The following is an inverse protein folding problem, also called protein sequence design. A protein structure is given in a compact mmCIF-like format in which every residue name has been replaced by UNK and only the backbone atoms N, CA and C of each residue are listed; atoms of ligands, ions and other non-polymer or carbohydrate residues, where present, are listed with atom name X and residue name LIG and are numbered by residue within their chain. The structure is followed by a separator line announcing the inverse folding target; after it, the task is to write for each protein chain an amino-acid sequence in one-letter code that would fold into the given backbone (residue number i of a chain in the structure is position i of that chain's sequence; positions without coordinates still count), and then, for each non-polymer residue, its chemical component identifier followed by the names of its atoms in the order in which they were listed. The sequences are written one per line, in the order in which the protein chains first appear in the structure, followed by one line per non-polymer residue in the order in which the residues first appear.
data_IF_177668672286
#
_entry.id   IF_177668672286
#
_cell.length_a   1.000
_cell.length_b   1.000
_cell.length_c   1.000
_cell.angle_alpha   90.00
_cell.angle_beta   90.00
_cell.angle_gamma   90.00
#
_symmetry.space_group_name_H-M   'P 1'
#
loop_
_entity.id
_entity.type
_entity.pdbx_description
1 polymer ?
#
# COMPACT_ATOMS: atom_id res chain seq x y z
N UNK A 1 -7.79 37.26 2.57
CA UNK A 1 -8.68 36.18 2.20
C UNK A 1 -8.67 36.15 3.45
N UNK A 2 -10.31 35.82 4.31
CA UNK A 2 -9.81 34.89 5.77
C UNK A 2 -10.02 33.77 5.27
N UNK A 3 -9.42 32.56 5.85
CA UNK A 3 -9.11 31.58 5.46
C UNK A 3 -10.30 31.00 6.31
N UNK A 4 -11.39 30.37 5.66
CA UNK A 4 -12.68 29.62 6.35
C UNK A 4 -11.48 28.25 7.66
N UNK A 5 -12.10 28.50 8.51
CA UNK A 5 -11.33 28.02 9.59
C UNK A 5 -12.22 26.79 9.17
N UNK A 6 -11.50 25.64 8.83
CA UNK A 6 -11.81 24.35 8.55
C UNK A 6 -11.70 23.75 10.22
N UNK A 7 -12.55 23.32 10.44
CA UNK A 7 -13.26 22.69 11.65
C UNK A 7 -12.74 21.27 11.57
N UNK A 8 -11.20 20.55 12.17
CA UNK A 8 -11.16 18.85 11.98
C UNK A 8 -11.27 18.65 13.58
N UNK A 9 -12.57 18.49 13.61
CA UNK A 9 -12.74 17.82 15.48
C UNK A 9 -12.34 16.50 15.74
N UNK A 10 -11.31 16.13 15.02
CA UNK A 10 -10.82 14.81 14.86
C UNK A 10 -9.33 14.43 15.15
N UNK A 11 -8.80 15.74 14.16
CA UNK A 11 -7.54 16.16 14.44
C UNK A 11 -6.25 15.49 15.70
N UNK A 12 -5.66 15.23 15.58
CA UNK A 12 -5.07 14.79 17.14
C UNK A 12 -3.91 15.89 17.24
N UNK A 13 -3.42 16.78 16.37
CA UNK A 13 -2.42 17.68 16.94
C UNK A 13 -2.90 19.00 15.61
N UNK A 14 -2.31 20.04 16.25
CA UNK A 14 -2.23 21.15 15.23
C UNK A 14 -2.00 20.86 13.95
N UNK A 15 -0.65 19.81 14.19
CA UNK A 15 0.35 19.61 12.79
C UNK A 15 -0.34 18.58 12.36
N UNK A 16 -1.03 17.84 12.05
CA UNK A 16 -2.19 17.02 11.32
C UNK A 16 -3.47 18.28 10.93
N UNK A 17 -4.24 18.99 11.72
CA UNK A 17 -5.10 19.90 11.21
C UNK A 17 -3.88 20.93 10.22
N UNK A 18 -2.63 21.37 9.95
CA UNK A 18 -2.27 21.73 9.21
C UNK A 18 -2.02 21.33 7.93
N UNK A 19 -1.93 19.91 8.34
CA UNK A 19 -1.59 18.46 6.95
C UNK A 19 -2.35 18.43 6.46
N UNK A 20 -3.66 18.36 6.59
CA UNK A 20 -5.07 18.33 6.41
C UNK A 20 -5.46 19.45 5.24
N UNK A 21 -5.55 20.77 6.38
CA UNK A 21 -5.39 22.02 5.21
C UNK A 21 -4.85 22.04 3.86
N UNK A 22 -3.37 22.00 4.48
CA UNK A 22 -2.65 22.02 2.78
C UNK A 22 -3.24 21.41 1.95
N UNK A 23 -3.43 19.60 2.33
CA UNK A 23 -3.55 18.49 1.77
C UNK A 23 -4.60 19.25 0.28
N UNK A 24 -5.91 19.86 1.57
CA UNK A 24 -6.88 20.20 0.88
C UNK A 24 -6.95 21.81 0.63
N UNK A 25 -6.45 22.45 0.59
CA UNK A 25 -5.90 23.72 -0.06
C UNK A 25 -5.27 23.90 -1.70
N UNK A 26 -4.57 22.46 -1.85
CA UNK A 26 -3.71 22.37 -2.70
C UNK A 26 -4.92 21.61 -3.77
N UNK A 27 -5.78 20.90 -2.86
CA UNK A 27 -7.04 19.57 -3.91
C UNK A 27 -7.78 20.90 -4.51
N UNK A 28 -8.11 21.93 -3.57
CA UNK A 28 -9.16 22.65 -4.20
C UNK A 28 -8.71 24.07 -5.50
N UNK A 29 -7.13 24.07 -5.09
CA UNK A 29 -6.79 25.05 -6.27
C UNK A 29 -6.43 24.77 -7.60
N UNK A 30 -5.80 22.66 -7.55
CA UNK A 30 -5.52 22.20 -8.72
C UNK A 30 -6.87 21.50 -9.30
N UNK A 31 -7.59 21.51 -9.47
CA UNK A 31 -8.98 21.17 -10.08
C UNK A 31 -8.54 19.57 -10.52
N UNK A 32 -7.85 18.69 -9.44
CA UNK A 32 -7.97 17.26 -9.45
C UNK A 32 -9.44 16.51 -9.68
N UNK A 33 -9.56 15.75 -10.54
CA UNK A 33 -10.31 14.78 -10.91
C UNK A 33 -10.08 13.09 -9.99
N UNK A 34 -8.87 12.98 -9.61
CA UNK A 34 -8.14 11.76 -9.24
C UNK A 34 -7.33 11.91 -7.98
N UNK A 35 -7.50 10.67 -7.16
CA UNK A 35 -6.30 10.62 -5.94
C UNK A 35 -5.68 9.46 -5.97
N UNK A 36 -4.60 9.09 -5.67
CA UNK A 36 -4.44 7.77 -5.71
C UNK A 36 -3.33 7.86 -3.96
N UNK A 37 -3.70 6.85 -3.63
CA UNK A 37 -3.33 6.79 -1.77
C UNK A 37 -2.39 5.60 -1.32
N UNK A 38 -1.22 5.37 -1.20
CA UNK A 38 -0.52 4.83 -0.45
C UNK A 38 -0.10 4.31 0.84
N UNK A 39 -0.85 3.34 1.42
CA UNK A 39 -0.27 2.90 2.61
C UNK A 39 0.38 1.71 2.96
N UNK A 40 1.80 2.19 3.86
CA UNK A 40 2.16 0.61 4.14
C UNK A 40 1.92 -0.17 5.79
N UNK A 41 0.92 -0.80 6.00
CA UNK A 41 0.85 -1.21 7.17
C UNK A 41 1.56 -1.63 8.18
N UNK A 42 1.99 -1.20 9.91
CA UNK A 42 2.76 -2.31 10.44
C UNK A 42 2.38 -2.86 11.55
N UNK A 43 2.75 -3.38 12.15
CA UNK A 43 2.44 -4.57 13.29
C UNK A 43 1.80 -3.97 14.64
N UNK A 44 1.98 -2.51 14.27
CA UNK A 44 1.49 -2.08 15.85
C UNK A 44 1.16 -0.31 15.27
N UNK A 45 -0.25 0.09 15.90
CA UNK A 45 -1.11 1.17 16.16
C UNK A 45 -0.81 2.54 15.52
N UNK A 46 0.98 2.76 15.68
CA UNK A 46 1.59 3.73 15.59
C UNK A 46 2.18 3.72 14.40
N UNK A 47 2.80 3.00 13.40
CA UNK A 47 3.52 2.47 12.25
C UNK A 47 2.79 2.13 10.90
N UNK A 48 2.75 3.36 10.37
CA UNK A 48 2.65 3.37 9.05
C UNK A 48 2.74 3.83 7.99
N UNK A 49 3.28 3.96 7.13
CA UNK A 49 3.34 5.04 5.74
C UNK A 49 1.82 5.48 4.94
N UNK A 50 1.87 6.64 4.32
CA UNK A 50 0.57 6.93 4.17
C UNK A 50 1.51 8.46 3.39
N UNK A 51 0.83 8.12 1.91
CA UNK A 51 1.01 8.61 0.83
C UNK A 51 0.06 9.34 -0.32
N UNK A 52 -0.36 10.36 -0.39
CA UNK A 52 -1.63 10.89 -1.21
C UNK A 52 -0.49 11.48 -2.79
N UNK A 53 -1.18 11.31 -3.50
CA UNK A 53 -0.97 11.83 -5.40
C UNK A 53 -2.25 12.16 -5.34
N UNK A 54 -2.38 13.64 -6.11
CA UNK A 54 -3.56 13.87 -6.65
C UNK A 54 -3.48 14.32 -7.64
N UNK A 55 -4.27 13.54 -9.17
CA UNK A 55 -3.68 13.71 -10.15
C UNK A 55 -4.61 14.31 -11.00
N UNK A 56 -4.48 15.13 -12.58
CA UNK A 56 -5.16 15.21 -13.65
C UNK A 56 -5.58 14.29 -14.18
N UNK A 57 -7.27 15.49 -14.73
CA UNK A 57 -8.13 14.38 -15.69
C UNK A 57 -7.57 13.47 -16.50
N UNK A 58 -6.30 13.36 -17.05
CA UNK A 58 -5.87 12.45 -18.17
C UNK A 58 -4.56 11.41 -17.05
N UNK A 59 -4.98 11.69 -15.89
CA UNK A 59 -3.62 10.67 -14.72
C UNK A 59 -2.50 10.67 -15.88
N UNK A 60 -1.41 11.73 -16.32
CA UNK A 60 -0.80 12.16 -17.05
C UNK A 60 0.68 12.91 -16.13
N UNK A 61 -0.25 13.34 -15.43
CA UNK A 61 1.18 14.27 -14.19
C UNK A 61 -0.36 14.22 -13.19
N UNK A 62 0.68 14.43 -11.68
CA UNK A 62 0.54 13.96 -10.58
C UNK A 62 0.95 15.72 -9.72
N UNK A 63 0.48 15.66 -8.28
CA UNK A 63 1.20 16.25 -7.15
C UNK A 63 1.61 15.44 -6.03
N UNK A 64 2.70 15.10 -5.95
CA UNK A 64 2.53 13.82 -4.99
C UNK A 64 3.00 14.51 -3.55
N UNK A 65 2.14 14.64 -2.49
CA UNK A 65 2.16 14.72 -1.24
C UNK A 65 2.48 13.53 -0.29
N UNK A 66 3.52 13.74 0.29
CA UNK A 66 3.77 12.71 1.55
C UNK A 66 3.45 13.23 2.61
N UNK A 67 1.95 12.86 3.37
CA UNK A 67 1.74 13.10 4.11
C UNK A 67 2.12 12.01 5.99
N UNK A 68 3.58 12.40 5.44
CA UNK A 68 4.80 11.78 6.55
C UNK A 68 5.65 12.68 7.18
N UNK A 69 5.36 13.06 8.35
CA UNK A 69 6.08 13.46 9.14
C UNK A 69 7.01 12.63 9.46
N UNK A 70 8.18 12.24 8.82
CA UNK A 70 9.39 11.24 9.68
C UNK A 70 10.42 13.11 9.43
N UNK A 71 11.03 12.76 10.30
CA UNK A 71 11.97 13.86 10.88
C UNK A 71 12.18 14.93 10.09
N UNK A 72 11.23 16.08 10.12
CA UNK A 72 10.90 17.49 9.57
C UNK A 72 11.34 18.75 10.20
N UNK A 73 11.63 19.41 9.90
CA UNK A 73 11.39 20.75 10.26
C UNK A 73 10.98 21.29 9.25
N UNK A 74 9.75 21.77 9.49
CA UNK A 74 8.21 22.97 8.86
C UNK A 74 8.18 23.82 9.71
N UNK A 75 8.17 24.79 9.29
CA UNK A 75 7.85 26.46 10.62
C UNK A 75 8.30 26.70 11.46
N UNK A 76 9.40 25.75 11.82
CA UNK A 76 10.03 26.12 13.49
C UNK A 76 9.59 24.88 13.82
N UNK A 77 8.64 23.83 13.94
CA UNK A 77 8.43 22.67 14.70
C UNK A 77 9.71 21.23 13.79
N UNK A 78 10.58 21.65 14.72
CA UNK A 78 11.21 20.31 15.10
C UNK A 78 10.88 18.76 15.94
N UNK A 79 10.89 17.66 14.96
CA UNK A 79 10.67 16.78 16.20
C UNK A 79 11.92 15.91 15.42
N UNK A 80 12.35 15.26 16.71
CA UNK A 80 13.29 14.47 16.89
C UNK A 80 12.85 12.82 16.29
N UNK A 81 11.59 12.38 16.91
CA UNK A 81 10.58 11.10 16.39
C UNK A 81 10.04 11.41 15.35
N UNK A 82 9.48 10.40 14.24
CA UNK A 82 8.54 10.19 13.26
C UNK A 82 7.52 10.44 13.87
N UNK A 83 6.46 11.24 13.42
CA UNK A 83 5.07 11.27 13.63
C UNK A 83 4.27 10.41 12.45
N UNK A 84 3.51 9.26 13.00
CA UNK A 84 3.24 8.90 11.90
C UNK A 84 1.48 9.67 11.87
N UNK A 85 1.09 9.93 10.60
CA UNK A 85 -0.18 9.85 10.58
C UNK A 85 -1.14 9.19 11.60
N UNK A 86 -2.24 9.80 12.08
CA UNK A 86 -2.81 8.95 12.78
C UNK A 86 -4.20 8.39 12.02
N UNK A 87 -4.59 7.17 12.46
CA UNK A 87 -5.43 7.08 11.88
C UNK A 87 -6.80 7.81 11.27
N UNK A 88 -6.70 8.88 11.76
CA UNK A 88 -7.84 10.25 11.79
C UNK A 88 -7.58 11.28 10.91
N UNK A 89 -6.41 10.77 10.47
CA UNK A 89 -5.30 11.94 9.34
C UNK A 89 -6.00 11.21 7.68
N UNK A 90 -5.89 9.90 7.68
CA UNK A 90 -6.63 9.02 6.58
C UNK A 90 -7.93 9.21 6.63
N UNK A 91 -8.99 9.29 7.92
CA UNK A 91 -10.31 9.18 8.33
C UNK A 91 -10.33 10.63 7.07
N UNK A 92 -9.94 11.66 7.64
CA UNK A 92 -10.23 13.19 7.03
C UNK A 92 -9.85 13.44 6.02
N UNK A 93 -8.85 12.45 5.20
CA UNK A 93 -8.31 12.70 3.97
C UNK A 93 -9.40 12.07 3.23
N UNK A 94 -10.25 10.69 2.86
CA UNK A 94 -10.75 9.98 2.55
C UNK A 94 -12.29 11.28 2.47
N UNK A 95 -12.68 11.78 3.60
CA UNK A 95 -14.00 11.95 3.79
C UNK A 95 -13.96 13.28 2.92
N UNK A 96 -12.91 14.24 2.47
CA UNK A 96 -12.94 15.27 2.14
C UNK A 96 -12.79 14.89 0.88
N UNK A 97 -11.93 13.66 -0.08
CA UNK A 97 -11.96 13.17 -1.21
C UNK A 97 -13.48 12.88 -1.70
N UNK A 98 -13.82 11.82 -0.56
CA UNK A 98 -15.50 11.59 -1.09
C UNK A 98 -16.95 12.94 -1.69
N UNK A 99 -16.51 14.03 -0.27
CA UNK A 99 -17.22 15.35 -0.34
C UNK A 99 -16.97 15.70 -2.04
N UNK A 100 -15.92 15.82 -2.20
CA UNK A 100 -15.62 16.10 -3.71
C UNK A 100 -15.56 15.44 -4.78
N UNK A 101 -15.85 14.30 -4.30
CA UNK A 101 -16.87 13.40 -5.15
C UNK A 101 -14.90 13.39 -6.47
N UNK A 102 -13.69 12.95 -5.81
CA UNK A 102 -12.37 12.78 -6.30
C UNK A 102 -12.76 11.53 -6.52
N UNK A 103 -12.35 10.99 -7.83
CA UNK A 103 -12.36 9.25 -7.79
C UNK A 103 -10.83 8.69 -7.22
N UNK A 104 -10.56 7.78 -6.48
CA UNK A 104 -9.34 7.55 -5.25
C UNK A 104 -9.57 5.94 -5.37
N UNK A 105 -8.25 6.20 -5.70
CA UNK A 105 -7.71 4.28 -5.70
C UNK A 105 -6.30 4.37 -3.94
N UNK A 106 -7.43 3.34 -3.07
CA UNK A 106 -5.85 3.02 -1.99
C UNK A 106 -5.51 1.64 -1.83
N UNK A 107 -3.96 1.53 -2.18
CA UNK A 107 -3.35 0.70 -2.03
C UNK A 107 -2.81 0.83 -1.07
N UNK A 108 -2.50 -0.99 -0.34
CA UNK A 108 -2.46 -1.05 1.32
C UNK A 108 -1.32 -2.54 1.23
N UNK A 109 0.03 -1.86 1.81
CA UNK A 109 1.01 -3.17 1.81
C UNK A 109 0.37 -4.04 3.41
N UNK A 110 -0.68 -4.71 3.27
CA UNK A 110 -0.96 -5.72 4.25
C UNK A 110 -1.58 -7.13 3.65
N UNK A 111 -1.00 -7.96 3.99
CA UNK A 111 -2.30 -9.02 3.63
C UNK A 111 -3.67 -9.10 4.00
N UNK A 112 -4.73 -8.57 2.98
CA UNK A 112 -6.28 -9.17 3.52
C UNK A 112 -6.45 -10.08 3.90
N UNK A 113 -6.79 -10.52 4.96
CA UNK A 113 -7.47 -11.86 5.43
C UNK A 113 -6.42 -12.93 5.68
N UNK A 114 -6.99 -13.96 5.84
CA UNK A 114 -6.07 -15.23 6.63
C UNK A 114 -6.66 -16.53 5.71
N UNK A 115 -5.39 -17.09 5.67
CA UNK A 115 -5.82 -18.81 4.78
C UNK A 115 -7.03 -18.95 5.10
N UNK A 116 -8.02 -19.66 4.04
CA UNK A 116 -8.94 -19.86 4.11
C UNK A 116 -9.04 -21.54 4.46
N UNK A 117 -8.06 -22.21 4.50
CA UNK A 117 -8.16 -23.81 4.80
C UNK A 117 -7.24 -24.07 6.47
N UNK A 118 -6.39 -22.72 6.48
CA UNK A 118 -6.27 -22.48 7.99
C UNK A 118 -7.31 -21.83 8.61
N UNK A 119 -8.37 -21.00 8.55
CA UNK A 119 -9.42 -20.77 8.94
C UNK A 119 -10.38 -21.53 8.95
N UNK A 120 -10.42 -22.61 8.36
CA UNK A 120 -11.68 -23.94 8.34
C UNK A 120 -11.53 -24.77 9.31
N UNK A 121 -9.78 -25.11 9.13
CA UNK A 121 -9.38 -25.96 10.39
C UNK A 121 -9.06 -25.43 11.44
N UNK A 122 -8.91 -24.18 11.64
CA UNK A 122 -9.19 -23.67 13.09
C UNK A 122 -10.47 -23.65 13.50
N UNK A 123 -11.69 -23.65 12.73
CA UNK A 123 -13.20 -24.20 13.37
C UNK A 123 -13.38 -25.21 13.56
N UNK A 124 -12.75 -26.09 13.20
CA UNK A 124 -13.36 -27.83 13.26
C UNK A 124 -12.05 -28.30 14.44
N UNK A 125 -10.92 -27.82 14.69
CA UNK A 125 -9.72 -28.09 15.78
C UNK A 125 -10.40 -27.69 16.81
N UNK A 126 -10.13 -28.64 17.50
CA UNK A 126 -10.73 -28.66 19.13
C UNK A 126 -9.51 -29.14 20.02
N UNK A 127 -8.90 -28.52 20.66
CA UNK A 127 -7.55 -29.15 21.40
C UNK A 127 -7.87 -30.37 22.57
N UNK A 128 -9.38 -29.80 23.20
CA UNK A 128 -10.27 -30.51 24.33
C UNK A 128 -10.88 -31.90 23.92
N UNK A 129 -11.31 -32.36 23.10
CA UNK A 129 -11.89 -33.33 22.54
C UNK A 129 -10.56 -33.98 21.71
N UNK A 130 -10.89 -35.60 21.96
CA UNK A 130 -10.16 -36.73 21.45
C UNK A 130 -10.43 -36.35 19.84
N UNK A 131 -9.90 -35.80 18.76
CA UNK A 131 -9.95 -35.23 17.65
C UNK A 131 -10.36 -36.83 16.69
N UNK A 132 -11.32 -36.91 16.59
CA UNK A 132 -11.94 -37.83 15.67
C UNK A 132 -10.71 -37.85 14.24
N UNK A 133 -10.27 -38.93 13.79
CA UNK A 133 -9.07 -38.81 13.25
C UNK A 133 -9.37 -38.96 11.66
N UNK A 134 -10.12 -38.70 11.67
CA UNK A 134 -11.14 -38.67 10.08
C UNK A 134 -11.07 -37.00 9.26
N UNK A 135 -10.01 -36.40 9.90
CA UNK A 135 -10.00 -35.10 9.56
C UNK A 135 -8.66 -34.83 8.59
N UNK A 136 -8.54 -34.40 7.19
CA UNK A 136 -7.41 -34.52 6.47
C UNK A 136 -6.43 -33.05 7.23
N UNK A 137 -5.13 -33.12 7.07
CA UNK A 137 -4.63 -31.96 7.89
C UNK A 137 -4.61 -31.18 6.28
N UNK A 138 -4.78 -30.58 6.01
CA UNK A 138 -4.43 -29.20 4.86
C UNK A 138 -2.42 -29.32 4.68
N UNK A 139 -2.48 -29.24 3.45
CA UNK A 139 -0.94 -28.80 2.85
C UNK A 139 -0.15 -27.59 3.77
N UNK A 140 1.20 -28.13 4.05
CA UNK A 140 1.80 -26.68 4.94
C UNK A 140 1.38 -25.48 4.48
N UNK A 141 1.84 -25.41 3.30
CA UNK A 141 1.66 -24.09 2.49
C UNK A 141 0.41 -23.87 1.99
N UNK A 142 -0.56 -24.19 1.67
CA UNK A 142 -1.74 -23.87 1.67
C UNK A 142 -2.27 -23.67 3.33
N UNK A 143 -1.93 -23.87 4.45
CA UNK A 143 -2.38 -23.28 5.90
C UNK A 143 -1.46 -22.31 6.36
N UNK A 144 -0.04 -21.99 5.72
CA UNK A 144 0.93 -20.86 6.32
C UNK A 144 0.96 -19.75 4.99
N UNK A 145 -0.11 -19.76 3.98
CA UNK A 145 0.36 -18.91 2.42
C UNK A 145 -1.54 -18.32 1.92
N UNK A 146 -2.07 -17.71 1.85
CA UNK A 146 -2.92 -17.34 0.81
C UNK A 146 -2.85 -17.43 -0.41
N UNK A 147 -3.86 -18.06 -1.43
CA UNK A 147 -3.64 -17.96 -2.88
C UNK A 147 -2.83 -16.95 -3.35
N UNK A 148 -3.07 -16.03 -3.07
CA UNK A 148 -2.19 -14.54 -3.44
C UNK A 148 -0.89 -14.64 -3.05
N UNK A 149 -0.08 -15.85 -2.12
CA UNK A 149 1.14 -15.06 -1.57
C UNK A 149 1.85 -16.40 -2.02
N UNK A 150 1.09 -17.71 -2.05
CA UNK A 150 1.44 -18.35 -3.64
C UNK A 150 2.11 -18.27 -4.86
N UNK A 151 0.99 -17.66 -5.38
CA UNK A 151 1.17 -16.73 -6.88
C UNK A 151 2.14 -16.17 -6.80
N UNK A 152 2.34 -15.13 -5.78
CA UNK A 152 3.92 -14.23 -5.86
C UNK A 152 4.91 -15.25 -5.62
N UNK A 153 5.22 -16.24 -5.06
CA UNK A 153 5.86 -17.37 -4.66
C UNK A 153 6.50 -17.83 -5.87
N UNK A 154 5.42 -18.53 -6.71
CA UNK A 154 5.88 -18.97 -8.31
C UNK A 154 6.31 -17.54 -8.72
N UNK A 155 5.44 -15.89 -9.60
CA UNK A 155 6.32 -15.52 -10.00
C UNK A 155 7.60 -14.62 -9.71
N UNK A 156 7.97 -14.87 -8.28
CA UNK A 156 9.24 -13.99 -8.19
C UNK A 156 9.98 -15.00 -7.92
N UNK A 157 9.60 -16.33 -8.00
CA UNK A 157 10.61 -17.02 -7.39
C UNK A 157 11.29 -16.83 -5.66
N UNK A 158 10.72 -16.09 -5.17
CA UNK A 158 10.46 -16.13 -3.92
C UNK A 158 10.01 -16.73 -2.84
N UNK A 159 10.42 -16.98 -1.26
CA UNK A 159 10.13 -17.29 0.18
C UNK A 159 9.01 -15.68 0.01
N UNK A 160 8.12 -15.78 0.16
CA UNK A 160 7.37 -14.98 1.33
C UNK A 160 6.96 -14.92 2.46
N UNK A 161 6.78 -13.91 3.30
CA UNK A 161 6.51 -14.39 4.58
C UNK A 161 5.63 -15.05 5.19
N UNK A 162 5.13 -16.09 5.61
CA UNK A 162 3.87 -16.93 6.55
C UNK A 162 3.09 -15.65 6.46
N UNK A 163 1.56 -15.42 6.48
CA UNK A 163 0.50 -14.38 6.91
C UNK A 163 0.33 -15.23 8.76
N UNK A 164 0.64 -16.59 9.05
CA UNK A 164 0.89 -16.99 10.54
C UNK A 164 2.36 -16.25 11.48
N UNK A 165 2.79 -15.42 10.09
CA UNK A 165 3.82 -14.63 11.43
C UNK A 165 3.23 -13.37 12.14
N UNK A 166 3.25 -13.12 13.59
CA UNK A 166 2.81 -12.74 14.56
C UNK A 166 3.07 -10.91 14.00
N UNK A 167 4.05 -10.65 13.13
CA UNK A 167 4.19 -9.33 12.75
C UNK A 167 3.13 -9.19 11.46
N UNK A 168 3.22 -9.75 10.75
CA UNK A 168 2.08 -10.03 9.64
C UNK A 168 0.57 -10.24 10.08
N UNK A 169 0.42 -11.68 11.17
CA UNK A 169 -0.81 -11.10 11.74
C UNK A 169 -1.16 -9.81 12.72
N UNK A 170 -0.15 -9.54 12.84
CA UNK A 170 -0.72 -8.21 13.78
C UNK A 170 -0.76 -7.05 12.46
N UNK A 171 -0.38 -6.54 11.71
CA UNK A 171 -0.60 -6.28 10.74
C UNK A 171 -1.91 -5.94 9.78
N UNK A 172 -2.47 -7.25 9.55
CA UNK A 172 -3.78 -8.18 9.31
C UNK A 172 -4.72 -7.40 9.78
N UNK A 173 -4.87 -7.51 11.55
CA UNK A 173 -5.13 -7.30 12.50
C UNK A 173 -6.05 -6.06 12.31
N UNK A 174 -4.89 -5.25 12.22
CA UNK A 174 -4.95 -3.52 12.26
C UNK A 174 -5.90 -3.20 11.15
N UNK A 175 -5.04 -3.58 9.84
CA UNK A 175 -6.19 -3.31 8.83
C UNK A 175 -7.34 -3.86 8.86
N UNK A 176 -7.86 -4.64 9.45
CA UNK A 176 -9.07 -5.19 9.52
C UNK A 176 -10.16 -4.55 10.39
N UNK A 177 -8.88 -4.40 11.55
CA UNK A 177 -10.39 -2.92 12.88
C UNK A 177 -10.43 -1.53 12.08
N UNK A 178 -9.38 -1.19 11.06
CA UNK A 178 -9.42 0.12 10.21
C UNK A 178 -10.56 0.29 9.55
N UNK A 179 -10.68 -0.97 8.63
CA UNK A 179 -11.39 -1.09 7.75
C UNK A 179 -12.82 -1.11 8.26
N UNK A 180 -13.20 -1.83 9.27
CA UNK A 180 -14.84 -1.78 10.13
C UNK A 180 -15.18 -0.40 10.16
N UNK A 181 -14.36 0.83 10.40
CA UNK A 181 -14.38 1.91 11.00
C UNK A 181 -14.61 2.94 9.41
N UNK A 182 -14.10 2.25 8.03
CA UNK A 182 -14.07 3.06 7.06
C UNK A 182 -14.82 2.81 6.23
N UNK A 183 -15.57 1.75 6.42
CA UNK A 183 -17.06 0.89 5.62
C UNK A 183 -17.35 2.05 4.93
N UNK A 184 -17.88 2.97 5.38
CA UNK A 184 -18.97 4.19 4.87
C UNK A 184 -18.43 4.95 3.81
N UNK A 185 -16.59 4.84 3.37
CA UNK A 185 -15.82 5.21 2.58
C UNK A 185 -15.47 4.46 1.67
N UNK A 186 -14.93 2.71 2.50
CA UNK A 186 -14.76 1.84 1.23
C UNK A 186 -16.17 1.41 0.42
N UNK A 187 -16.71 1.58 -0.35
CA UNK A 187 -18.12 0.86 -0.73
C UNK A 187 -17.66 -0.54 -1.23
N UNK A 188 -16.39 -0.30 -1.75
CA UNK A 188 -15.67 -2.20 -2.42
C UNK A 188 -14.38 -1.71 -1.97
N UNK A 189 -13.68 -3.05 -1.98
CA UNK A 189 -12.33 -3.89 -1.81
C UNK A 189 -12.07 -4.21 -3.38
N UNK A 190 -11.90 -3.60 -4.65
CA UNK A 190 -11.25 -4.74 -5.82
C UNK A 190 -10.14 -5.59 -5.37
N UNK A 191 -10.85 -6.79 -5.90
CA UNK A 191 -10.02 -7.77 -5.63
C UNK A 191 -9.45 -8.17 -7.38
N UNK A 192 -9.70 -7.24 -7.91
CA UNK A 192 -8.70 -7.02 -9.50
C UNK A 192 -9.28 -7.82 -10.99
N UNK A 193 -10.80 -7.44 -10.47
CA UNK A 193 -11.68 -8.49 -11.45
C UNK A 193 -12.21 -7.56 -13.19
N UNK A 194 -11.44 -5.99 -12.75
CA UNK A 194 -12.08 -4.95 -14.00
C UNK A 194 -13.32 -4.73 -13.96
N UNK A 195 -14.04 -4.68 -13.34
CA UNK A 195 -15.93 -3.88 -12.69
C UNK A 195 -15.51 -2.46 -13.15
N UNK A 196 -16.69 -1.97 -13.38
CA UNK A 196 -16.69 -0.75 -14.10
C UNK A 196 -15.70 0.63 -13.56
N UNK A 197 -15.86 1.53 -14.71
CA UNK A 197 -14.94 2.95 -14.17
C UNK A 197 -14.62 3.19 -12.66
N UNK A 198 -13.87 3.79 -12.32
CA UNK A 198 -13.53 4.00 -10.50
C UNK A 198 -14.57 5.24 -10.61
N UNK A 199 -15.59 4.93 -9.64
CA UNK A 199 -16.54 6.17 -9.08
C UNK A 199 -16.47 5.82 -7.25
N UNK A 200 -16.38 7.21 -7.16
CA UNK A 200 -15.60 7.18 -5.89
C UNK A 200 -14.43 6.22 -4.85
N UNK A 201 -13.94 5.52 -4.12
CA UNK A 201 -12.88 5.49 -3.35
C UNK A 201 -12.99 3.73 -3.18
N UNK A 202 -12.09 3.53 -3.95
CA UNK A 202 -11.62 1.61 -4.39
C UNK A 202 -10.71 1.56 -3.43
N UNK A 203 -10.42 0.18 -2.46
CA UNK A 203 -9.39 -0.28 -1.50
C UNK A 203 -8.61 -1.51 -2.07
N UNK A 204 -7.46 -1.86 -2.56
CA UNK A 204 -6.75 -3.14 -2.73
C UNK A 204 -5.43 -3.43 -1.85
N UNK A 205 -5.27 -4.61 -1.96
CA UNK A 205 -4.00 -5.03 -1.55
C UNK A 205 -2.29 -4.54 -2.90
N UNK A 206 -1.73 -4.12 -2.09
CA UNK A 206 -0.30 -3.86 -2.70
C UNK A 206 1.18 -5.03 -2.14
N UNK A 207 2.30 -4.84 -2.93
CA UNK A 207 2.98 -5.85 -2.63
C UNK A 207 4.27 -4.98 -3.47
N UNK A 208 4.57 -4.06 -2.40
CA UNK A 208 5.52 -2.37 -3.31
C UNK A 208 7.06 -3.36 -3.44
N UNK A 209 7.20 -4.94 -3.08
CA UNK A 209 8.72 -5.10 -3.10
C UNK A 209 8.15 -6.05 -4.62
N UNK A 210 7.02 -6.54 -4.75
CA UNK A 210 6.67 -7.18 -5.76
C UNK A 210 6.58 -5.95 -7.14
N UNK A 211 6.17 -5.35 -6.77
CA UNK A 211 5.83 -4.01 -7.75
C UNK A 211 7.82 -3.09 -7.98
N UNK A 212 8.39 -3.51 -7.13
CA UNK A 212 9.50 -2.79 -7.95
C UNK A 212 10.13 -3.88 -8.42
N UNK A 213 10.27 -5.13 -8.06
CA UNK A 213 11.28 -6.23 -8.85
C UNK A 213 10.80 -6.45 -10.24
N UNK A 214 9.57 -6.12 -10.25
CA UNK A 214 8.40 -6.68 -11.91
C UNK A 214 9.04 -5.25 -12.12
N UNK A 215 8.73 -3.72 -12.28
CA UNK A 215 8.64 -2.95 -12.93
C UNK A 215 10.24 -1.92 -12.91
N UNK A 216 11.54 -2.44 -12.07
CA UNK A 216 12.22 -1.89 -12.12
C UNK A 216 13.72 -2.65 -11.75
N UNK A 217 13.82 -3.43 -13.17
CA UNK A 217 15.46 -4.00 -12.49
C UNK A 217 16.13 -3.09 -12.37
N UNK A 218 17.23 -3.80 -11.19
CA UNK A 218 18.07 -3.18 -10.72
C UNK A 218 18.16 -2.20 -9.41
N UNK A 219 16.64 -2.41 -9.08
CA UNK A 219 16.12 -2.02 -7.98
C UNK A 219 15.60 -2.52 -6.86
N UNK A 220 16.06 -3.94 -6.86
CA UNK A 220 15.46 -5.14 -5.99
C UNK A 220 15.96 -5.14 -4.76
N UNK A 221 16.97 -4.43 -4.25
CA UNK A 221 17.87 -4.28 -3.35
C UNK A 221 17.26 -2.78 -2.07
N UNK A 222 16.31 -2.30 -2.72
CA UNK A 222 16.05 -0.97 -2.22
C UNK A 222 15.64 -1.32 -0.55
N UNK A 223 15.63 -2.97 -0.19
CA UNK A 223 15.02 -3.14 1.08
C UNK A 223 16.70 -3.87 1.79
N UNK A 224 17.50 -4.20 0.82
CA UNK A 224 18.66 -4.96 1.67
C UNK A 224 19.31 -4.58 3.00
N UNK A 225 18.81 -3.49 3.48
CA UNK A 225 19.60 -2.67 4.17
C UNK A 225 18.80 -3.23 5.76
N UNK A 226 17.27 -4.11 5.58
CA UNK A 226 16.79 -3.96 6.59
C UNK A 226 17.25 -5.51 7.13
N UNK A 227 17.75 -6.13 6.40
CA UNK A 227 18.24 -7.56 6.81
C UNK A 227 20.05 -7.77 7.13
N UNK A 228 19.76 -7.71 8.39
CA UNK A 228 20.90 -8.59 9.37
C UNK A 228 21.57 -8.31 10.46
N UNK A 229 20.56 -8.90 11.75
CA UNK A 229 21.32 -8.58 12.77
C UNK A 229 22.88 -9.36 13.26
N UNK A 230 23.70 -9.35 12.56
CA UNK A 230 24.65 -10.25 12.33
C UNK A 230 25.63 -9.15 11.63
N UNK A 231 25.79 -8.34 11.36
CA UNK A 231 26.97 -7.10 10.96
C UNK A 231 27.20 -6.30 11.76
N UNK A 232 28.51 -5.83 11.16
CA UNK A 232 29.41 -5.14 12.24
C UNK A 232 28.80 -3.45 11.97
N UNK A 233 29.04 -2.94 13.00
CA UNK A 233 28.83 -1.74 12.80
C UNK A 233 28.96 -1.08 11.25
N UNK A 234 30.24 -0.89 10.34
CA UNK A 234 30.41 -0.59 9.30
C UNK A 234 29.21 -1.50 8.54
N UNK A 235 28.96 -2.73 8.19
CA UNK A 235 28.80 -3.48 7.61
C UNK A 235 27.48 -2.62 7.10
N UNK A 236 26.40 -2.59 8.49
CA UNK A 236 25.01 -2.04 8.46
C UNK A 236 25.36 -0.61 8.19
N UNK A 237 26.39 0.01 8.31
CA UNK A 237 26.32 1.52 7.92
C UNK A 237 26.18 1.69 5.86
N UNK A 238 27.28 0.50 5.45
CA UNK A 238 27.36 0.82 4.20
C UNK A 238 26.22 -0.20 3.56
N UNK A 239 25.30 -1.19 3.95
CA UNK A 239 24.05 -1.77 3.38
C UNK A 239 23.07 -0.47 3.69
N UNK A 240 23.17 0.17 4.77
CA UNK A 240 21.96 1.10 4.77
C UNK A 240 22.36 2.32 3.72
N UNK A 241 23.21 2.95 3.44
CA UNK A 241 23.93 3.98 2.21
C UNK A 241 23.74 3.18 1.37
N UNK A 242 23.77 1.72 0.42
CA UNK A 242 23.46 1.08 -0.47
C UNK A 242 22.06 1.44 -0.78
N UNK A 243 21.01 0.79 0.14
CA UNK A 243 19.42 0.90 -0.17
C UNK A 243 19.52 2.65 -0.02
N UNK A 244 19.54 3.27 0.89
CA UNK A 244 19.45 5.27 0.01
C UNK A 244 19.92 5.47 -1.14
N UNK A 245 20.77 4.80 -1.46
CA UNK A 245 21.43 5.19 -3.05
C UNK A 245 20.33 4.50 -4.17
N UNK A 246 19.86 3.28 -3.99
CA UNK A 246 18.90 2.70 -4.64
C UNK A 246 17.27 3.08 -4.62
N UNK A 247 16.87 3.67 -3.10
CA UNK A 247 15.83 4.27 -3.36
C UNK A 247 15.69 5.60 -3.81
N UNK A 248 16.92 6.41 -3.98
CA UNK A 248 17.07 7.71 -4.70
C UNK A 248 16.91 7.61 -6.13
N UNK A 249 17.61 6.56 -6.69
CA UNK A 249 17.45 5.85 -8.11
C UNK A 249 16.04 5.82 -8.30
N UNK A 250 15.64 4.74 -7.75
CA UNK A 250 14.22 4.24 -7.72
C UNK A 250 13.54 5.46 -7.99
N UNK A 251 13.51 6.34 -7.21
CA UNK A 251 12.67 7.48 -6.94
C UNK A 251 12.61 8.01 -8.14
N UNK A 252 14.16 8.58 -8.30
CA UNK A 252 14.41 9.25 -9.38
C UNK A 252 13.62 8.59 -11.37
N UNK A 253 14.02 7.19 -11.55
CA UNK A 253 13.27 6.23 -12.37
C UNK A 253 11.79 6.88 -12.59
N UNK A 254 10.91 6.32 -10.79
CA UNK A 254 9.49 6.98 -10.44
C UNK A 254 8.92 8.68 -11.29
N UNK A 255 9.92 9.36 -10.67
CA UNK A 255 9.45 10.86 -11.13
C UNK A 255 9.65 10.69 -12.87
N UNK A 256 10.85 10.55 -13.57
CA UNK A 256 10.95 10.23 -14.65
C UNK A 256 9.58 10.00 -15.49
N UNK A 257 9.06 8.50 -14.85
CA UNK A 257 8.23 7.94 -15.39
C UNK A 257 6.69 8.77 -15.54
N UNK A 258 6.47 9.03 -14.56
CA UNK A 258 5.12 9.19 -14.13
C UNK A 258 5.17 11.19 -13.75
N UNK A 259 5.98 11.80 -14.30
CA UNK A 259 6.31 13.33 -14.71
C UNK A 259 5.70 13.61 -12.84
N UNK A 260 5.90 13.43 -12.10
CA UNK A 260 5.21 13.84 -10.28
C UNK A 260 5.88 14.97 -10.42
N UNK A 261 4.42 15.98 -9.79
CA UNK A 261 5.79 17.62 -9.15
C UNK A 261 5.47 17.22 -7.61
N UNK A 262 6.77 17.38 -7.07
CA UNK A 262 7.16 17.31 -5.74
C UNK A 262 6.63 18.50 -4.97
N UNK A 263 6.36 19.40 -5.68
CA UNK A 263 6.79 21.30 -5.48
C UNK A 263 7.40 21.35 -3.90
N UNK A 264 7.12 21.27 -2.66
CA UNK A 264 7.84 21.27 -1.53
C UNK A 264 8.44 20.46 -0.97
N UNK A 265 8.11 19.63 -1.50
CA UNK A 265 8.06 18.21 -0.88
C UNK A 265 9.18 17.65 -1.21
N UNK A 266 10.03 17.67 -1.65
CA UNK A 266 11.59 17.54 -1.74
C UNK A 266 11.86 16.99 -0.66
N UNK A 267 11.45 17.56 -0.02
CA UNK A 267 13.30 17.55 1.56
C UNK A 267 12.00 16.06 2.26
N UNK A 268 11.01 15.86 2.36
CA UNK A 268 10.42 15.31 2.52
C UNK A 268 10.16 13.63 2.38
N UNK A 269 10.33 13.20 0.77
CA UNK A 269 11.00 12.57 -0.21
C UNK A 269 12.08 11.87 -0.06
N UNK A 270 13.19 12.95 0.01
CA UNK A 270 14.75 12.44 0.47
C UNK A 270 14.96 12.02 1.85
N UNK A 271 14.12 12.31 2.59
CA UNK A 271 14.08 11.55 3.88
C UNK A 271 13.50 10.23 3.93
N UNK A 272 12.45 10.13 3.41
CA UNK A 272 12.02 8.55 2.69
C UNK A 272 12.58 7.83 2.24
N UNK A 273 13.63 7.82 1.56
CA UNK A 273 14.89 7.17 0.72
C UNK A 273 15.86 7.22 1.76
N UNK A 274 16.43 8.25 2.55
CA UNK A 274 17.36 7.96 3.64
C UNK A 274 17.09 7.76 4.65
N UNK A 275 15.69 7.26 4.90
CA UNK A 275 15.11 6.69 6.31
C UNK A 275 15.77 5.27 6.28
N UNK A 276 16.24 4.79 7.32
CA UNK A 276 15.87 2.88 7.79
C UNK A 276 14.55 2.55 7.73
N UNK A 277 14.01 3.16 8.27
CA UNK A 277 12.51 2.73 8.23
C UNK A 277 11.77 2.73 6.47
N UNK A 278 11.18 1.59 6.03
CA UNK A 278 10.97 1.59 4.38
C UNK A 278 9.53 1.95 4.70
N UNK A 279 8.81 2.11 5.55
CA UNK A 279 7.66 2.41 5.78
C UNK A 279 7.11 3.15 4.78
N UNK A 280 7.43 4.60 4.44
CA UNK A 280 7.35 6.07 4.13
C UNK A 280 7.45 5.71 2.46
N UNK A 281 9.14 5.21 2.41
CA UNK A 281 8.97 4.67 1.11
C UNK A 281 8.08 3.63 0.47
N UNK A 282 7.43 2.79 0.61
CA UNK A 282 6.43 1.86 1.05
C UNK A 282 5.28 2.63 0.34
N UNK A 283 4.97 3.08 1.53
CA UNK A 283 3.58 3.88 1.40
C UNK A 283 3.72 4.76 0.08
N UNK A 284 4.82 5.26 -0.23
CA UNK A 284 4.88 6.12 -1.48
C UNK A 284 4.67 5.11 -3.29
N UNK A 285 5.59 4.04 -2.84
CA UNK A 285 5.57 2.59 -4.10
C UNK A 285 3.92 2.31 -3.65
N UNK A 286 3.62 2.11 -3.03
CA UNK A 286 1.83 1.73 -2.57
C UNK A 286 1.20 3.10 -3.43
N UNK A 287 1.44 4.25 -3.60
CA UNK A 287 0.88 5.05 -4.00
C UNK A 287 0.72 5.20 -5.55
N UNK A 288 1.77 4.71 -6.17
CA UNK A 288 2.47 4.57 -7.42
C UNK A 288 1.75 3.55 -8.02
N UNK A 289 2.04 2.59 -7.44
CA UNK A 289 0.29 0.99 -7.64
C UNK A 289 -0.45 1.72 -7.49
N UNK A 290 -1.67 2.32 -6.70
CA UNK A 290 -2.89 3.62 -7.01
C UNK A 290 -3.21 4.06 -8.36
N UNK A 291 -1.96 4.75 -8.53
CA UNK A 291 -2.23 5.41 -9.47
C UNK A 291 -2.47 4.62 -11.60
N UNK A 292 -1.54 3.76 -10.95
CA UNK A 292 -1.22 2.64 -12.36
C UNK A 292 -2.77 1.96 -12.29
N UNK A 293 -3.11 1.48 -11.20
CA UNK A 293 -4.57 0.71 -10.75
C UNK A 293 -5.41 2.10 -11.92
N UNK A 294 -5.70 3.69 -11.43
CA UNK A 294 -6.71 4.38 -11.73
C UNK A 294 -6.22 4.42 -13.45
N UNK A 295 -4.72 4.36 -14.06
CA UNK A 295 -5.09 4.60 -15.09
C UNK A 295 -5.67 3.28 -16.24
N UNK A 296 -4.86 2.30 -15.32
CA UNK A 296 -6.20 1.44 -15.94
C UNK A 296 -7.29 0.90 -16.33
N UNK A 297 -7.79 1.83 -15.18
CA UNK A 297 -9.53 1.30 -15.08
C UNK A 297 -10.30 2.66 -16.14
N UNK A 298 -9.56 3.16 -16.18
CA UNK A 298 -9.72 4.95 -17.12
C UNK A 298 -9.53 4.20 -18.33
N UNK A 299 -8.34 3.74 -19.22
CA UNK A 299 -7.77 3.48 -20.26
C UNK A 299 -7.72 2.18 -20.94
N UNK A 300 -7.84 1.10 -19.97
CA UNK A 300 -8.07 0.15 -20.40
C UNK A 300 -6.62 -0.87 -20.54
N UNK A 301 -6.39 -1.68 -21.16
CA UNK A 301 -5.44 -3.00 -21.21
C UNK A 301 -4.14 -2.18 -22.22
N UNK A 302 -4.66 -0.87 -22.48
CA UNK A 302 -2.93 0.16 -23.09
C UNK A 302 -2.49 0.62 -21.93
N UNK A 303 -3.36 0.74 -20.61
CA UNK A 303 -1.82 0.73 -19.63
C UNK A 303 -2.19 -0.67 -18.94
N UNK A 304 -1.16 -0.74 -18.14
CA UNK A 304 -0.40 -1.71 -17.87
C UNK A 304 -1.20 -2.41 -16.60
N UNK A 305 -2.41 -3.63 -16.74
CA UNK A 305 -2.74 -4.54 -15.89
C UNK A 305 -2.35 -5.22 -15.86
N UNK A 306 -1.38 -6.58 -14.69
CA UNK A 306 -0.65 -7.71 -14.99
C UNK A 306 -1.36 -8.50 -13.82
N UNK A 307 -1.89 -9.68 -14.53
CA UNK A 307 -2.10 -10.54 -14.29
C UNK A 307 -3.68 -10.59 -13.56
N UNK A 308 -4.88 -11.40 -14.32
CA UNK A 308 -6.33 -11.92 -14.18
C UNK A 308 -6.16 -12.93 -13.64
N UNK A 309 -7.00 -13.35 -12.87
CA UNK A 309 -6.96 -14.83 -12.57
C UNK A 309 -6.78 -15.70 -13.57
N UNK A 310 -7.58 -15.52 -14.58
CA UNK A 310 -7.40 -16.45 -15.89
C UNK A 310 -5.99 -16.60 -16.67
N UNK A 311 -5.15 -15.08 -16.51
CA UNK A 311 -3.68 -15.32 -17.15
C UNK A 311 -2.94 -16.11 -15.98
N UNK A 312 -3.00 -16.15 -14.59
CA UNK A 312 -2.20 -16.83 -14.38
C UNK A 312 -2.32 -18.71 -13.99
N UNK A 313 -3.46 -18.96 -13.91
CA UNK A 313 -3.84 -20.29 -13.93
C UNK A 313 -5.01 -20.86 -14.97
N UNK A 314 -5.05 -20.08 -16.14
CA UNK A 314 -5.39 -20.40 -17.16
C UNK A 314 -6.88 -20.32 -17.26
N UNK A 315 -7.70 -20.35 -18.38
CA UNK A 315 -9.51 -19.93 -18.23
C UNK A 315 -10.20 -21.16 -17.31
N UNK A 316 -9.60 -22.68 -17.40
CA UNK A 316 -10.68 -23.49 -16.59
C UNK A 316 -10.68 -23.25 -15.38
N UNK A 317 -9.99 -23.37 -14.69
CA UNK A 317 -9.88 -22.79 -13.14
C UNK A 317 -10.13 -21.55 -12.05
N UNK A 318 -10.34 -20.65 -13.35
CA UNK A 318 -10.61 -19.13 -12.91
C UNK A 318 -11.80 -19.06 -11.89
N UNK A 319 -12.98 -19.58 -12.56
CA UNK A 319 -14.36 -19.43 -11.59
C UNK A 319 -14.21 -19.96 -10.29
N UNK A 320 -13.53 -20.84 -9.92
CA UNK A 320 -13.93 -21.18 -8.71
C UNK A 320 -13.08 -20.77 -7.48
N UNK A 321 -11.52 -20.57 -8.99
CA UNK A 321 -10.60 -19.57 -7.89
C UNK A 321 -10.86 -18.30 -7.82
N UNK A 322 -11.19 -17.47 -8.39
CA UNK A 322 -12.09 -16.45 -8.37
C UNK A 322 -12.82 -15.95 -7.19
N UNK A 323 -13.73 -16.98 -6.79
CA UNK A 323 -14.25 -16.96 -5.38
C UNK A 323 -13.63 -17.48 -4.43
N UNK A 324 -12.62 -18.18 -4.39
CA UNK A 324 -11.62 -18.16 -3.33
C UNK A 324 -10.99 -16.67 -3.34
N UNK A 325 -10.28 -16.17 -4.33
CA UNK A 325 -9.41 -15.01 -4.96
C UNK A 325 -10.65 -13.77 -3.65
N UNK A 326 -12.10 -13.87 -4.33
CA UNK A 326 -12.77 -12.79 -3.81
C UNK A 326 -12.53 -12.82 -2.04
N UNK A 327 -12.48 -13.60 -1.50
CA UNK A 327 -12.94 -14.13 -0.16
C UNK A 327 -11.44 -13.85 0.92
N UNK A 328 -10.12 -14.08 -0.62
CA UNK A 328 -9.27 -13.93 0.04
C UNK A 328 -7.78 -12.79 -0.06
N UNK A 329 -8.50 -12.17 -0.75
CA UNK A 329 -8.16 -10.33 -1.02
C UNK A 329 -7.52 -10.78 -2.60
N UNK A 330 -6.58 -9.91 -3.11
CA UNK A 330 -6.01 -10.03 -4.38
C UNK A 330 -5.15 -8.65 -4.57
N UNK A 331 -4.21 -8.82 -4.88
CA UNK A 331 -2.39 -7.96 -4.87
C UNK A 331 -2.92 -7.71 -6.44
N UNK A 332 -2.86 -6.08 -6.80
CA UNK A 332 -2.70 -5.28 -7.77
C UNK A 332 -1.31 -4.75 -8.42
N UNK A 333 -0.63 -6.17 -9.56
CA UNK A 333 0.50 -5.85 -9.70
C UNK A 333 0.90 -5.25 -11.29
N UNK A 334 1.72 -4.81 -11.20
CA UNK A 334 2.53 -4.38 -12.43
C UNK A 334 3.29 -5.12 -12.90
N UNK A 335 3.28 -5.77 -14.08
CA UNK A 335 4.48 -6.18 -14.60
C UNK A 335 4.59 -5.84 -16.06
N UNK A 336 5.86 -5.11 -16.43
CA UNK A 336 6.56 -4.38 -17.71
C UNK A 336 6.02 -5.60 -18.69
N UNK A 337 5.62 -4.34 -19.63
CA UNK A 337 5.55 -4.99 -20.83
C UNK A 337 6.64 -5.69 -21.31
N UNK A 338 7.16 -7.03 -21.34
CA UNK A 338 8.17 -7.82 -21.79
C UNK A 338 7.69 -7.62 -23.41
N UNK A 339 8.81 -7.14 -24.37
CA UNK A 339 8.27 -7.65 -26.09
C UNK A 339 8.70 -8.46 -26.12
#
# INVERSE_FOLDING_TARGET
MARNQRTYPEASSELEETLIDRTFDRIDEGNYQYAAIGIDMAASESRWGFTLITLDEKLTCGTAQLLLPHRFTIDGFTKTHPIKPSRQVLISVLAGLQKRKITTAVAVDVPFGWPVKHGDFAKEWNASDGVSLEFSLPERDDFEYRKTDLMFKELLGSELFSVGADKIASAAYEWAQLRIKLERYFKHCDVGFANAPVDGIEVFETYPAAFVRLNYPGCEKFKSGETKRTKTPTDARDSARNSEEVRIALFDQIQQQYQFNIGHDKSIIDLACSTSASDAFDGFLCAVCAWDYLKYRRFGTDSHRTSTPNELIGQNQAQALRKLIEKEGWILVRIPNSK
#
